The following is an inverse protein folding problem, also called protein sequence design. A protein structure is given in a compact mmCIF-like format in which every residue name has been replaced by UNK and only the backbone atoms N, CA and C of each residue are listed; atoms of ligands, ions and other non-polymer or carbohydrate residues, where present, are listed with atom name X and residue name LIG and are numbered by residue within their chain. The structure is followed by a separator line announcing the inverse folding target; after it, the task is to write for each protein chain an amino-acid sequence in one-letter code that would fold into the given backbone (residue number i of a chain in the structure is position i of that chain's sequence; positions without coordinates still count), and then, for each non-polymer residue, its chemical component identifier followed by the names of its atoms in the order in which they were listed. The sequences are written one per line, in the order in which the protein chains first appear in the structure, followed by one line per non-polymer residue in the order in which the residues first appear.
data_IF_922099560306
#
_entry.id   IF_922099560306
#
_cell.length_a   1.000
_cell.length_b   1.000
_cell.length_c   1.000
_cell.angle_alpha   90.00
_cell.angle_beta   90.00
_cell.angle_gamma   90.00
#
_symmetry.space_group_name_H-M   'P 1'
#
loop_
_entity.id
_entity.type
_entity.pdbx_description
1 polymer ?
#
# COMPACT_ATOMS: atom_id res chain seq x y z
N UNK A 1 -3.10 -10.15 39.66
CA UNK A 1 -3.72 -8.90 38.16
C UNK A 1 -2.59 -8.56 37.23
N UNK A 2 -2.89 -8.76 35.95
CA UNK A 2 -1.67 -8.76 35.06
C UNK A 2 -1.83 -7.47 34.21
N UNK A 3 -0.57 -6.63 34.19
CA UNK A 3 -0.80 -5.54 34.22
C UNK A 3 -0.53 -5.84 32.74
N UNK A 4 -1.57 -5.54 31.51
CA UNK A 4 -1.54 -5.88 30.26
C UNK A 4 -0.93 -4.08 29.46
N UNK A 5 0.53 -4.24 29.11
CA UNK A 5 0.85 -3.36 28.63
C UNK A 5 0.22 -2.34 27.35
N UNK A 6 -0.21 -1.51 27.55
CA UNK A 6 -1.25 -0.77 26.79
C UNK A 6 -0.26 0.36 25.68
N UNK A 7 0.78 0.04 25.87
CA UNK A 7 1.76 1.14 25.08
C UNK A 7 1.72 1.27 23.79
N UNK A 8 1.44 2.71 23.41
CA UNK A 8 0.80 2.68 21.95
C UNK A 8 -0.58 2.57 21.42
N UNK A 9 -1.29 1.65 22.39
CA UNK A 9 -3.02 0.95 21.81
C UNK A 9 -3.86 2.54 22.28
N UNK A 10 -3.10 3.74 22.97
CA UNK A 10 -3.40 5.02 23.60
C UNK A 10 -3.97 6.20 22.25
N UNK A 11 -3.23 5.96 21.52
CA UNK A 11 -3.11 6.69 20.14
C UNK A 11 -3.88 5.98 19.22
N UNK A 12 -4.22 6.94 18.15
CA UNK A 12 -4.70 6.21 16.88
C UNK A 12 -3.95 5.97 15.87
N UNK A 13 -4.23 5.44 15.38
CA UNK A 13 -3.02 4.92 13.77
C UNK A 13 -3.24 6.46 12.85
N UNK A 14 -1.74 6.52 12.78
CA UNK A 14 -1.45 7.88 12.26
C UNK A 14 -1.07 7.63 10.30
N UNK A 15 -2.47 7.60 9.83
CA UNK A 15 -2.44 7.26 8.35
C UNK A 15 -3.42 8.08 7.73
N UNK A 16 -2.80 8.62 6.89
CA UNK A 16 -4.28 9.22 6.03
C UNK A 16 -5.15 8.56 4.77
N UNK A 17 -6.06 8.04 5.03
CA UNK A 17 -6.89 6.86 4.26
C UNK A 17 -6.96 7.70 3.03
N UNK A 18 -7.31 9.00 2.94
CA UNK A 18 -8.19 9.70 2.00
C UNK A 18 -6.73 9.96 1.08
N UNK A 19 -5.50 10.20 1.70
CA UNK A 19 -4.70 10.83 0.65
C UNK A 19 -4.14 9.73 -0.04
N UNK A 20 -3.97 8.17 1.05
CA UNK A 20 -3.69 7.11 0.28
C UNK A 20 -4.56 6.89 -0.77
N UNK A 21 -5.63 6.64 -0.57
CA UNK A 21 -6.94 6.56 -1.73
C UNK A 21 -6.91 7.56 -3.07
N UNK A 22 -6.51 8.43 -2.78
CA UNK A 22 -6.22 9.49 -3.90
C UNK A 22 -5.30 8.94 -4.87
N UNK A 23 -3.52 9.04 -4.39
CA UNK A 23 -2.69 8.75 -4.37
C UNK A 23 -2.98 7.33 -5.33
N UNK A 24 -3.67 6.10 -4.64
CA UNK A 24 -3.96 4.85 -5.25
C UNK A 24 -4.50 5.02 -6.67
N UNK A 25 -5.35 5.75 -7.08
CA UNK A 25 -6.24 5.97 -8.11
C UNK A 25 -5.64 6.77 -8.91
N UNK A 26 -4.57 8.28 -8.41
CA UNK A 26 -3.88 8.84 -9.68
C UNK A 26 -2.94 7.67 -10.31
N UNK A 27 -2.08 6.94 -9.42
CA UNK A 27 -1.28 6.00 -9.88
C UNK A 27 -2.15 5.11 -11.13
N UNK A 28 -3.04 4.10 -10.82
CA UNK A 28 -3.90 3.68 -11.81
C UNK A 28 -3.56 4.53 -12.73
N UNK A 29 -4.77 5.76 -12.45
CA UNK A 29 -4.99 6.70 -14.17
C UNK A 29 -3.87 7.05 -15.08
N UNK A 30 -2.49 7.03 -14.34
CA UNK A 30 -1.24 7.02 -15.22
C UNK A 30 -0.43 6.19 -15.57
N UNK A 31 -0.80 5.32 -15.08
CA UNK A 31 -0.63 3.50 -15.49
C UNK A 31 -1.42 3.50 -16.80
N UNK A 32 -2.43 3.81 -16.64
CA UNK A 32 -3.24 3.74 -18.52
C UNK A 32 -3.14 5.03 -19.13
N UNK A 33 -2.73 6.09 -18.63
CA UNK A 33 -2.78 6.97 -19.55
C UNK A 33 -0.95 6.54 -20.26
N UNK A 34 -0.11 6.04 -19.59
CA UNK A 34 0.97 5.66 -19.68
C UNK A 34 1.13 4.69 -20.90
N UNK A 35 -0.03 3.64 -20.92
CA UNK A 35 -0.16 2.74 -21.29
C UNK A 35 -1.10 2.86 -22.97
N UNK A 36 -1.84 3.89 -23.07
CA UNK A 36 -2.29 4.32 -24.24
C UNK A 36 -1.86 5.46 -24.77
N UNK A 37 -0.80 6.20 -24.83
CA UNK A 37 0.51 7.06 -25.08
C UNK A 37 0.99 5.66 -25.95
N UNK A 38 1.69 4.58 -25.25
CA UNK A 38 2.47 3.10 -26.25
C UNK A 38 1.85 3.40 -27.40
N UNK A 39 0.48 2.75 -27.31
CA UNK A 39 0.25 2.83 -28.73
C UNK A 39 0.11 3.47 -29.65
N UNK A 40 0.08 4.83 -29.17
CA UNK A 40 0.08 6.27 -30.26
C UNK A 40 1.16 6.59 -30.72
N UNK A 41 2.17 6.55 -30.10
CA UNK A 41 3.56 6.47 -30.39
C UNK A 41 4.27 5.27 -30.82
N UNK A 42 3.40 3.95 -30.69
CA UNK A 42 4.27 2.84 -31.48
C UNK A 42 3.81 3.16 -33.11
N UNK A 43 2.41 3.32 -33.32
CA UNK A 43 1.75 3.79 -34.54
C UNK A 43 2.32 5.26 -35.27
N UNK A 44 3.01 6.18 -34.79
CA UNK A 44 3.71 6.96 -35.33
C UNK A 44 5.19 6.65 -35.82
N UNK A 45 5.57 6.16 -34.87
CA UNK A 45 7.04 5.55 -35.38
C UNK A 45 7.11 4.88 -36.43
N UNK A 46 5.96 4.01 -36.44
CA UNK A 46 5.91 2.68 -37.47
C UNK A 46 5.60 3.31 -38.77
N UNK A 47 5.00 4.06 -38.41
CA UNK A 47 4.13 5.30 -40.04
C UNK A 47 5.74 5.79 -40.76
N UNK A 48 6.41 6.49 -39.43
CA UNK A 48 8.25 7.13 -39.56
C UNK A 48 9.03 6.16 -40.33
N UNK A 49 9.15 5.26 -39.80
CA UNK A 49 10.01 4.35 -40.18
C UNK A 49 9.99 3.29 -41.65
N UNK A 50 8.74 3.47 -42.07
CA UNK A 50 8.03 2.95 -43.42
C UNK A 50 9.03 3.44 -44.16
N UNK A 51 9.48 4.79 -44.02
CA UNK A 51 9.93 5.33 -45.29
C UNK A 51 11.57 5.86 -44.83
N UNK A 52 12.09 5.37 -43.76
CA UNK A 52 13.21 5.13 -43.51
C UNK A 52 14.24 3.88 -43.61
N UNK A 53 15.34 4.00 -44.29
CA UNK A 53 16.55 2.93 -44.63
C UNK A 53 17.46 3.18 -43.80
N UNK A 54 18.17 1.98 -43.58
CA UNK A 54 19.83 2.27 -42.80
C UNK A 54 19.91 1.85 -41.40
N UNK A 55 21.46 2.18 -41.55
CA UNK A 55 21.53 1.97 -39.78
C UNK A 55 21.10 2.95 -38.60
N UNK A 56 20.70 4.54 -39.05
CA UNK A 56 19.42 5.38 -38.16
C UNK A 56 18.18 4.85 -37.94
N UNK A 57 17.67 4.16 -39.34
CA UNK A 57 16.21 3.21 -39.03
C UNK A 57 16.49 2.46 -38.09
N UNK A 58 17.36 1.42 -38.13
CA UNK A 58 17.75 0.18 -37.18
C UNK A 58 17.64 0.73 -36.00
N UNK A 59 18.78 2.12 -35.14
CA UNK A 59 18.85 2.33 -34.16
C UNK A 59 17.48 2.74 -33.54
N UNK A 60 16.70 3.37 -34.66
CA UNK A 60 15.58 4.31 -33.96
C UNK A 60 14.39 3.03 -33.82
N UNK A 61 14.29 2.35 -34.55
CA UNK A 61 13.80 0.90 -34.09
C UNK A 61 13.81 0.53 -32.79
N UNK A 62 15.47 0.00 -32.69
CA UNK A 62 16.02 -0.46 -31.41
C UNK A 62 15.37 0.32 -30.23
N UNK A 63 15.88 2.04 -29.95
CA UNK A 63 15.44 2.62 -28.95
C UNK A 63 14.14 2.64 -28.84
N UNK A 64 13.06 2.46 -29.75
CA UNK A 64 11.46 2.58 -29.73
C UNK A 64 11.31 1.17 -29.02
N UNK A 65 12.08 0.00 -29.09
CA UNK A 65 11.82 -1.05 -28.50
C UNK A 65 12.05 -0.94 -27.18
N UNK A 66 12.71 -0.60 -26.55
CA UNK A 66 13.41 -0.11 -25.18
C UNK A 66 12.15 0.67 -24.49
N UNK A 67 12.01 2.22 -24.88
CA UNK A 67 11.13 2.92 -24.44
C UNK A 67 9.98 2.14 -24.48
N UNK A 68 9.09 1.16 -25.10
CA UNK A 68 8.08 0.77 -25.09
C UNK A 68 8.13 -0.47 -24.09
N UNK A 69 9.15 -1.08 -23.70
CA UNK A 69 9.37 -2.26 -22.37
C UNK A 69 9.29 -1.25 -21.71
N UNK A 70 10.39 -0.31 -21.62
CA UNK A 70 9.97 0.48 -20.18
C UNK A 70 8.71 1.45 -20.06
N UNK A 71 8.04 1.97 -20.96
CA UNK A 71 6.72 1.89 -20.59
C UNK A 71 6.01 1.53 -19.67
N UNK A 72 6.04 0.42 -20.16
CA UNK A 72 5.44 -0.89 -19.72
C UNK A 72 5.80 -1.06 -18.27
N UNK A 73 7.10 -1.51 -17.80
CA UNK A 73 7.47 -1.65 -16.81
C UNK A 73 7.27 -0.41 -15.69
N UNK A 74 7.17 0.84 -16.25
CA UNK A 74 6.56 2.17 -15.65
C UNK A 74 5.07 1.77 -15.33
N UNK A 75 4.40 1.27 -16.03
CA UNK A 75 3.10 0.95 -15.92
C UNK A 75 2.35 0.24 -14.94
N UNK A 76 3.17 -0.86 -15.09
CA UNK A 76 3.48 -1.78 -13.84
C UNK A 76 3.59 -1.76 -12.50
N UNK A 77 4.69 -1.06 -12.38
CA UNK A 77 5.00 -0.40 -11.18
C UNK A 77 4.10 0.38 -10.44
N UNK A 78 3.77 1.54 -11.34
CA UNK A 78 2.87 2.60 -10.43
C UNK A 78 1.66 1.67 -10.64
N UNK A 79 1.24 0.39 -11.05
CA UNK A 79 -0.42 -0.46 -10.82
C UNK A 79 0.25 -1.63 -9.14
N UNK A 80 1.72 -1.87 -9.00
CA UNK A 80 2.07 -2.34 -7.79
C UNK A 80 2.02 -1.51 -6.93
N UNK A 81 2.35 -0.30 -6.93
CA UNK A 81 2.56 0.70 -5.80
C UNK A 81 0.94 1.19 -5.26
N UNK A 82 -0.08 0.95 -6.07
CA UNK A 82 -1.23 1.03 -5.90
C UNK A 82 -1.78 0.30 -5.27
N UNK A 83 -2.23 -1.18 -5.39
CA UNK A 83 -1.97 -2.25 -4.69
C UNK A 83 -1.18 -2.09 -3.34
N UNK A 84 -0.14 -1.76 -3.22
CA UNK A 84 0.37 -1.52 -1.73
C UNK A 84 -0.06 -0.60 -0.78
N UNK A 85 -0.41 0.46 -1.45
CA UNK A 85 -0.93 1.57 -1.23
C UNK A 85 -2.45 0.85 -0.29
N UNK A 86 -3.51 0.24 -1.33
CA UNK A 86 -4.60 -0.51 -0.64
C UNK A 86 -4.52 -1.19 0.30
N UNK A 87 -3.46 -2.45 0.23
CA UNK A 87 -2.73 -3.58 1.30
C UNK A 87 -2.62 -1.99 2.77
N UNK A 88 -1.63 -1.04 2.59
CA UNK A 88 -1.42 -0.02 3.43
C UNK A 88 -2.61 0.18 4.35
N UNK A 89 -3.38 0.56 3.80
CA UNK A 89 -4.87 1.40 4.13
C UNK A 89 -5.42 0.13 4.88
N UNK A 90 -5.78 -1.02 4.20
CA UNK A 90 -6.06 -2.35 4.94
C UNK A 90 -5.60 -2.08 6.41
N UNK A 91 -4.47 -2.64 6.43
CA UNK A 91 -3.46 -3.07 7.49
C UNK A 91 -3.99 -1.74 8.75
N UNK A 92 -3.92 -0.32 8.23
CA UNK A 92 -3.54 0.30 9.42
C UNK A 92 -5.53 0.60 9.89
N UNK A 93 -5.94 0.12 8.94
CA UNK A 93 -7.83 -0.02 9.40
C UNK A 93 -7.69 -1.37 10.57
N UNK A 94 -6.73 -2.10 10.23
CA UNK A 94 -7.50 -3.50 11.12
C UNK A 94 -6.66 -3.04 12.29
N UNK A 95 -5.43 -1.96 12.17
CA UNK A 95 -4.58 -1.88 13.49
C UNK A 95 -5.08 -0.29 14.28
N UNK A 96 -6.27 0.37 13.89
CA UNK A 96 -6.79 0.71 14.19
C UNK A 96 -8.25 0.15 15.11
N UNK A 97 -8.80 -0.78 14.19
CA UNK A 97 -9.90 -1.26 15.05
C UNK A 97 -9.19 -1.83 16.13
N UNK A 98 -8.09 -2.86 16.24
CA UNK A 98 -7.45 -3.79 17.14
C UNK A 98 -7.01 -2.18 18.48
N UNK A 99 -6.99 -1.49 18.30
CA UNK A 99 -6.57 -0.57 18.98
C UNK A 99 -7.93 0.35 20.05
N UNK A 100 -8.61 0.23 19.08
CA UNK A 100 -10.13 0.92 19.65
C UNK A 100 -10.87 -0.52 20.29
N UNK A 101 -10.72 -1.88 20.31
CA UNK A 101 -11.15 -2.85 21.09
C UNK A 101 -10.73 -2.71 22.13
N UNK A 102 -9.25 -2.55 21.87
CA UNK A 102 -8.15 -2.85 23.47
C UNK A 102 -8.79 -1.76 24.22
N UNK A 103 -8.97 -0.29 23.90
CA UNK A 103 -9.21 0.86 24.95
C UNK A 103 -10.84 0.63 25.14
N UNK A 104 -11.53 0.22 24.50
CA UNK A 104 -12.99 -0.60 25.35
C UNK A 104 -12.61 -1.31 26.06
N UNK A 105 -12.34 -2.50 25.74
CA UNK A 105 -11.96 -3.89 27.44
C UNK A 105 -11.20 -2.95 28.25
N UNK A 106 -10.54 -2.07 28.21
CA UNK A 106 -9.35 -1.43 29.33
C UNK A 106 -10.56 -0.56 30.02
N UNK A 107 -11.63 0.16 29.44
CA UNK A 107 -12.76 0.86 30.20
C UNK A 107 -13.72 0.45 30.78
N UNK A 108 -14.00 -1.05 30.16
CA UNK A 108 -14.94 -1.94 30.14
C UNK A 108 -14.37 -2.77 31.75
N UNK A 109 -13.22 -3.20 32.10
CA UNK A 109 -12.27 -3.21 33.37
C UNK A 109 -12.35 -2.35 34.17
N UNK A 110 -11.87 -0.89 33.78
CA UNK A 110 -11.87 0.27 35.16
C UNK A 110 -13.19 0.59 35.54
N UNK A 111 -14.40 0.00 34.60
CA UNK A 111 -16.00 0.03 35.04
C UNK A 111 -16.11 -0.80 36.17
N UNK A 112 -15.81 -1.90 35.85
CA UNK A 112 -16.03 -3.29 36.37
C UNK A 112 -15.38 -2.82 37.97
N UNK A 113 -13.68 -2.63 37.96
CA UNK A 113 -13.34 -2.49 39.24
C UNK A 113 -14.02 -1.97 40.19
N UNK A 114 -14.64 -0.69 39.47
CA UNK A 114 -15.17 0.47 40.19
C UNK A 114 -16.99 -0.68 40.99
N UNK A 115 -17.51 -1.32 40.26
CA UNK A 115 -18.53 -2.44 40.73
C UNK A 115 -18.75 -3.12 41.88
N UNK A 116 -16.79 -3.67 41.62
CA UNK A 116 -16.53 -5.21 41.93
C UNK A 116 -15.72 -4.49 43.82
N UNK A 117 -15.90 -2.90 43.85
CA UNK A 117 -15.36 -3.09 45.44
C UNK A 117 -16.23 -3.08 45.88
N UNK A 118 -17.76 -3.87 45.87
CA UNK A 118 -18.70 -3.79 46.61
C UNK A 118 -19.57 -5.63 46.88
N UNK A 119 -18.68 -6.36 45.81
CA UNK A 119 -18.81 -7.91 45.91
C UNK A 119 -17.50 -8.60 45.64
N UNK A 120 -17.31 -8.61 46.79
CA UNK A 120 -15.57 -9.49 47.15
C UNK A 120 -15.97 -10.93 46.81
N UNK A 121 -15.52 -11.85 46.04
CA UNK A 121 -15.15 -13.37 46.54
C UNK A 121 -15.50 -14.36 45.00
N UNK A 122 -16.07 -13.85 43.71
CA UNK A 122 -16.15 -15.08 42.71
C UNK A 122 -15.77 -14.59 41.00
N UNK A 123 -14.71 -14.49 40.67
CA UNK A 123 -14.36 -14.87 39.36
C UNK A 123 -12.91 -15.44 38.83
N UNK A 124 -13.07 -16.38 38.14
CA UNK A 124 -11.38 -16.50 38.07
C UNK A 124 -10.30 -16.10 37.09
N UNK A 125 -9.02 -16.60 37.13
CA UNK A 125 -7.90 -15.79 36.48
C UNK A 125 -7.67 -15.74 35.36
N UNK A 126 -8.85 -15.87 34.37
CA UNK A 126 -8.73 -16.09 33.07
C UNK A 126 -9.59 -15.19 31.88
N UNK A 127 -9.95 -13.83 32.09
CA UNK A 127 -10.10 -12.86 31.01
C UNK A 127 -9.10 -12.25 31.15
N UNK A 128 -7.81 -13.01 29.74
CA UNK A 128 -6.79 -11.86 29.09
C UNK A 128 -7.60 -11.65 28.23
N UNK A 129 -7.26 -10.18 27.58
CA UNK A 129 -8.04 -9.54 26.97
C UNK A 129 -7.70 -9.84 25.47
N UNK A 130 -8.96 -10.37 24.82
CA UNK A 130 -9.20 -10.98 23.03
C UNK A 130 -8.13 -9.56 22.48
N UNK A 131 -6.82 -8.91 22.97
CA UNK A 131 -6.39 -8.17 22.05
C UNK A 131 -5.58 -9.14 20.83
N UNK A 132 -5.58 -9.34 19.67
CA UNK A 132 -5.16 -9.65 18.54
C UNK A 132 -3.58 -9.37 18.07
N UNK A 133 -2.85 -9.89 17.69
CA UNK A 133 -1.50 -9.73 17.65
C UNK A 133 -1.28 -8.47 16.72
N UNK A 134 0.00 -7.48 16.82
CA UNK A 134 -0.37 -6.24 16.13
C UNK A 134 0.29 -6.68 14.78
N UNK A 135 -0.90 -6.36 13.68
CA UNK A 135 -0.43 -6.45 12.45
C UNK A 135 0.81 -5.74 11.84
N UNK A 136 1.74 -6.72 11.33
CA UNK A 136 2.78 -6.95 10.45
C UNK A 136 2.61 -5.79 9.25
N UNK A 137 3.72 -4.86 9.20
CA UNK A 137 3.81 -3.87 8.39
C UNK A 137 3.85 -4.96 6.90
N UNK A 138 3.61 -4.33 5.44
CA UNK A 138 3.96 -5.16 4.13
C UNK A 138 4.86 -4.79 3.99
N UNK A 139 5.88 -5.87 2.96
CA UNK A 139 7.42 -5.39 2.80
C UNK A 139 7.47 -5.10 1.12
N UNK A 140 7.77 -3.61 0.97
CA UNK A 140 7.21 -2.88 0.23
C UNK A 140 8.36 -3.90 -1.50
N UNK A 141 8.12 -3.74 -2.21
CA UNK A 141 8.95 -4.39 -3.09
C UNK A 141 9.12 -3.44 -4.42
N UNK A 142 11.00 -2.99 -4.28
CA UNK A 142 11.39 -1.92 -5.10
C UNK A 142 11.09 -2.35 -6.72
N UNK A 143 10.27 -1.96 -7.54
CA UNK A 143 10.45 -2.12 -8.72
C UNK A 143 11.69 -1.65 -9.59
N UNK A 144 11.79 -2.91 -10.73
CA UNK A 144 13.04 -2.90 -11.47
C UNK A 144 13.11 -1.64 -11.99
N UNK A 145 14.54 -1.03 -11.97
CA UNK A 145 15.13 0.03 -12.34
C UNK A 145 14.89 0.21 -14.22
N UNK A 146 14.50 1.42 -14.06
CA UNK A 146 14.14 1.77 -15.69
C UNK A 146 15.60 1.49 -16.27
N UNK A 147 15.74 1.35 -17.20
CA UNK A 147 16.78 1.03 -18.62
C UNK A 147 17.34 2.56 -18.75
N UNK A 148 18.27 2.85 -18.42
CA UNK A 148 18.72 4.33 -19.04
C UNK A 148 19.82 3.83 -20.55
N UNK A 149 19.07 3.47 -21.33
CA UNK A 149 20.03 4.10 -22.55
C UNK A 149 21.04 5.21 -22.39
N UNK A 150 21.97 4.66 -21.82
CA UNK A 150 23.59 5.38 -22.61
C UNK A 150 23.65 5.46 -23.69
N UNK A 151 23.73 6.98 -24.58
CA UNK A 151 23.69 6.95 -25.91
C UNK A 151 25.41 6.68 -25.98
#
# INVERSE_FOLDING_TARGET
MVVVDLRGIAEDVRFDWLAAARLAAELRGTADECENQIGRRTAIANQAAAQWRGVYAAQFADRMRICVADAHRLAAAMRQAAKQLDELSRLAREEQDRREKARQWQRAQDDESVLDKIGDFFFGEDDLPPIPDPVTPPTFTTPAPISTTRG
#
